data_IF_261247006025
#
_entry.id   IF_261247006025
#
_cell.length_a   1.000
_cell.length_b   1.000
_cell.length_c   1.000
_cell.angle_alpha   90.00
_cell.angle_beta   90.00
_cell.angle_gamma   90.00
#
_symmetry.space_group_name_H-M   'P 1'
#
loop_
_entity.id
_entity.type
_entity.pdbx_description
1 polymer ?
#
# COMPACT_ATOMS: atom_id res chain seq x y z
N UNK A 1 19.02 -11.70 -20.36
CA UNK A 1 18.30 -10.97 -19.88
C UNK A 1 17.74 -12.34 -18.12
N UNK A 2 17.97 -11.47 -17.05
CA UNK A 2 17.33 -12.63 -15.92
C UNK A 2 16.33 -12.29 -15.16
N UNK A 3 15.57 -13.13 -14.95
CA UNK A 3 14.16 -13.06 -14.12
C UNK A 3 14.41 -13.19 -12.62
N UNK A 4 14.51 -12.05 -11.71
CA UNK A 4 14.68 -12.17 -10.13
C UNK A 4 12.75 -12.45 -9.38
N UNK A 5 12.43 -13.30 -9.01
CA UNK A 5 10.68 -13.53 -8.55
C UNK A 5 11.95 -12.99 -7.05
N UNK A 6 11.14 -12.03 -6.46
CA UNK A 6 11.25 -11.16 -4.96
C UNK A 6 10.40 -11.98 -3.80
N UNK A 7 10.72 -12.11 -2.93
CA UNK A 7 10.08 -12.79 -1.69
C UNK A 7 8.94 -11.53 -1.11
N UNK A 8 8.58 -10.97 -1.87
CA UNK A 8 7.24 -9.84 -1.58
C UNK A 8 5.68 -11.22 -1.65
N UNK A 9 5.43 -11.08 -0.37
CA UNK A 9 3.95 -11.37 -0.50
C UNK A 9 2.68 -10.09 -0.50
N UNK A 10 2.33 -10.02 -1.41
CA UNK A 10 1.86 -8.30 -1.84
C UNK A 10 0.02 -8.73 -1.91
N UNK A 11 -0.45 -7.66 -1.00
CA UNK A 11 -1.92 -7.27 -1.60
C UNK A 11 -2.11 -6.45 -2.05
N UNK A 12 -3.48 -6.70 -3.12
CA UNK A 12 -3.97 -5.87 -3.73
C UNK A 12 -5.13 -5.38 -3.50
N UNK A 13 -5.57 -4.47 -2.80
CA UNK A 13 -7.30 -3.58 -2.56
C UNK A 13 -7.11 -2.12 -3.67
N UNK A 14 -8.29 -2.14 -3.16
CA UNK A 14 -9.09 -0.92 -3.75
C UNK A 14 -9.44 0.21 -2.94
N UNK A 15 -9.52 1.40 -3.06
CA UNK A 15 -9.93 2.26 -2.15
C UNK A 15 -11.14 3.23 -2.23
N UNK A 16 -12.33 3.13 -2.55
CA UNK A 16 -13.28 4.41 -3.19
C UNK A 16 -13.08 5.86 -2.78
N UNK A 17 -12.91 6.62 -3.62
CA UNK A 17 -12.56 8.20 -3.22
C UNK A 17 -13.46 8.52 -1.90
N UNK A 18 -14.07 8.62 -1.84
CA UNK A 18 -15.43 8.87 -0.65
C UNK A 18 -14.98 8.06 0.78
N UNK A 19 -14.23 7.21 0.67
CA UNK A 19 -13.89 6.16 2.11
C UNK A 19 -12.25 6.87 2.10
N UNK A 20 -11.52 7.58 1.08
CA UNK A 20 -9.91 7.58 1.32
C UNK A 20 -9.55 8.20 3.22
N UNK A 21 -10.75 9.23 3.52
CA UNK A 21 -10.42 10.01 4.45
C UNK A 21 -10.37 8.88 5.81
N UNK A 22 -11.46 7.69 5.66
CA UNK A 22 -11.12 6.76 6.40
C UNK A 22 -9.75 5.84 7.00
N UNK A 23 -8.75 5.94 5.67
CA UNK A 23 -7.55 5.35 5.39
C UNK A 23 -6.51 6.48 5.82
N UNK A 24 -6.89 7.48 5.69
CA UNK A 24 -5.26 8.79 5.84
C UNK A 24 -4.52 8.44 7.03
N UNK A 25 -4.96 8.10 7.84
CA UNK A 25 -3.99 7.60 9.41
C UNK A 25 -3.04 6.28 8.60
N UNK A 26 -3.65 5.24 7.92
CA UNK A 26 -2.81 4.42 7.68
C UNK A 26 -2.13 4.36 6.41
N UNK A 27 -2.30 5.35 5.64
CA UNK A 27 -1.98 6.03 4.40
C UNK A 27 -0.49 6.40 4.80
N UNK A 28 -0.71 7.93 5.81
CA UNK A 28 0.63 8.21 6.11
C UNK A 28 1.71 7.76 6.93
N UNK A 29 1.30 7.00 7.64
CA UNK A 29 2.24 5.91 8.26
C UNK A 29 2.92 5.17 6.93
N UNK A 30 1.92 4.56 6.52
CA UNK A 30 2.95 3.58 5.24
C UNK A 30 3.68 4.51 4.34
N UNK A 31 3.50 5.75 3.62
CA UNK A 31 4.31 6.77 2.87
C UNK A 31 5.38 7.45 3.54
N UNK A 32 5.20 7.57 4.97
CA UNK A 32 6.35 8.50 5.45
C UNK A 32 6.81 8.36 6.68
N UNK A 33 5.95 7.08 7.23
CA UNK A 33 6.67 7.13 8.80
C UNK A 33 7.10 5.43 8.54
N UNK A 34 8.03 5.47 8.45
CA UNK A 34 8.52 4.17 8.35
C UNK A 34 9.26 3.31 9.40
N UNK A 35 9.69 4.29 10.59
CA UNK A 35 10.12 3.46 11.34
C UNK A 35 8.79 2.97 12.81
N UNK A 36 7.57 3.04 11.64
CA UNK A 36 6.35 3.18 12.90
C UNK A 36 6.01 1.88 11.87
N UNK A 37 6.19 1.18 11.15
CA UNK A 37 5.68 -0.12 10.33
C UNK A 37 6.85 -0.77 9.74
N UNK A 38 6.44 -2.31 9.51
CA UNK A 38 7.79 -3.18 9.07
C UNK A 38 7.25 -3.38 7.69
N UNK A 39 6.40 -2.71 7.28
CA UNK A 39 5.80 -3.09 5.48
C UNK A 39 6.77 -2.41 4.70
N UNK A 40 7.52 -3.26 3.59
CA UNK A 40 8.47 -2.98 2.77
C UNK A 40 8.26 -2.94 1.25
N UNK A 41 7.32 -2.78 1.28
CA UNK A 41 6.53 -2.74 -0.13
C UNK A 41 5.64 -1.99 -0.24
N UNK A 42 5.18 -0.65 -0.25
CA UNK A 42 4.17 0.21 -0.43
C UNK A 42 4.03 0.83 -1.83
N UNK A 43 2.45 0.75 -2.35
CA UNK A 43 2.72 1.36 -3.45
C UNK A 43 0.85 2.09 -3.91
N UNK A 44 0.91 3.43 -3.75
CA UNK A 44 -0.56 4.08 -3.72
C UNK A 44 -0.71 4.35 -5.23
N UNK A 45 -1.49 4.35 -5.88
CA UNK A 45 -1.78 5.00 -7.45
C UNK A 45 -2.84 5.32 -7.50
N UNK A 46 -3.40 6.76 -7.08
CA UNK A 46 -4.88 7.78 -7.58
C UNK A 46 -5.41 7.31 -8.89
N UNK A 47 -6.37 7.04 -9.23
CA UNK A 47 -7.16 7.21 -10.45
C UNK A 47 -8.10 7.48 -10.65
N UNK A 48 -8.81 7.88 -11.76
CA UNK A 48 -10.23 8.58 -11.71
C UNK A 48 -11.60 8.24 -11.03
N UNK A 49 -11.35 6.80 -10.42
CA UNK A 49 -12.38 5.77 -10.32
C UNK A 49 -12.31 5.69 -8.42
N UNK A 50 -10.58 5.39 -8.10
CA UNK A 50 -10.07 5.19 -6.38
C UNK A 50 -8.94 5.05 -6.60
N UNK A 51 -8.37 4.97 -5.61
CA UNK A 51 -6.74 4.66 -4.84
C UNK A 51 -6.86 3.25 -5.01
N UNK A 52 -5.60 2.86 -6.02
CA UNK A 52 -5.48 1.19 -5.58
C UNK A 52 -3.92 1.45 -4.74
N UNK A 53 -3.96 0.19 -3.88
CA UNK A 53 -3.08 0.43 -2.93
C UNK A 53 -2.55 -1.19 -3.28
N UNK A 54 -0.85 -1.38 -3.42
CA UNK A 54 0.12 -2.65 -3.22
C UNK A 54 0.60 -2.87 -1.87
N UNK A 55 0.52 -3.55 -1.02
CA UNK A 55 1.32 -3.55 0.02
C UNK A 55 1.80 -5.01 -0.06
N UNK A 56 2.30 -5.20 0.98
CA UNK A 56 3.00 -6.23 1.75
C UNK A 56 1.90 -6.97 2.81
N UNK A 57 2.37 -7.88 3.65
CA UNK A 57 1.66 -8.60 4.61
C UNK A 57 1.75 -7.81 6.22
N UNK A 58 2.65 -7.32 6.12
CA UNK A 58 3.06 -6.45 7.11
C UNK A 58 2.48 -5.01 7.13
N UNK A 59 2.33 -4.53 6.03
CA UNK A 59 1.52 -3.49 5.53
C UNK A 59 -0.10 -3.33 5.88
N UNK A 60 -0.70 -4.47 5.43
CA UNK A 60 -2.16 -4.82 5.34
C UNK A 60 -2.57 -5.18 6.45
N UNK A 61 -1.70 -5.48 7.54
CA UNK A 61 -2.41 -5.90 9.21
C UNK A 61 -2.44 -4.24 9.83
#
# INVERSE_FOLDING_TARGET
MELHILEHRLKVASIAKESIQLFTYGLIKLAFLSSKTRCKFFSLTETPEDYTIIVDEEGFL
#
